data_IF_400004744004
#
_entry.id   IF_400004744004
#
_cell.length_a   1.000
_cell.length_b   1.000
_cell.length_c   1.000
_cell.angle_alpha   90.00
_cell.angle_beta   90.00
_cell.angle_gamma   90.00
#
_symmetry.space_group_name_H-M   'P 1'
#
loop_
_entity.id
_entity.type
_entity.pdbx_description
1 polymer ?
#
# COMPACT_ATOMS: atom_id res chain seq x y z
N UNK A 1 4.57 -37.11 16.08
CA UNK A 1 3.86 -36.19 14.67
C UNK A 1 3.26 -34.98 15.53
N UNK A 2 3.36 -33.81 14.86
CA UNK A 2 2.54 -32.68 15.67
C UNK A 2 1.13 -33.09 14.70
N UNK A 3 -0.55 -32.98 15.46
CA UNK A 3 -1.10 -32.80 14.36
C UNK A 3 -1.83 -31.64 13.58
N UNK A 4 -1.98 -32.56 12.13
CA UNK A 4 -2.08 -31.90 10.81
C UNK A 4 -3.00 -30.56 11.35
N UNK A 5 -2.82 -29.20 11.21
CA UNK A 5 -4.04 -28.29 11.19
C UNK A 5 -4.20 -26.88 12.63
N UNK A 6 -3.30 -27.16 13.52
CA UNK A 6 -2.75 -26.22 14.63
C UNK A 6 -1.57 -24.84 14.47
N UNK A 7 -1.20 -24.90 13.05
CA UNK A 7 -0.49 -23.56 12.70
C UNK A 7 -1.45 -22.69 12.00
N UNK A 8 -0.85 -21.41 11.93
CA UNK A 8 -1.42 -19.90 11.04
C UNK A 8 -1.16 -20.86 9.61
N UNK A 9 -2.53 -20.37 9.00
CA UNK A 9 -2.62 -20.65 7.48
C UNK A 9 -1.29 -19.93 6.68
N UNK A 10 -1.33 -20.30 5.60
CA UNK A 10 -0.35 -19.55 4.24
C UNK A 10 -1.12 -18.75 3.97
N UNK A 11 -0.53 -17.34 3.65
CA UNK A 11 -0.56 -16.60 2.86
C UNK A 11 -0.05 -16.27 1.99
N UNK A 12 0.20 -16.92 0.49
CA UNK A 12 0.40 -16.76 -0.80
C UNK A 12 0.39 -15.82 -1.43
N UNK A 13 1.33 -14.29 -1.58
CA UNK A 13 1.24 -13.08 -2.17
C UNK A 13 1.77 -12.92 -3.46
N UNK A 14 0.86 -12.39 -4.26
CA UNK A 14 1.97 -12.38 -5.61
C UNK A 14 1.29 -10.65 -6.12
N UNK A 15 3.34 -10.47 -6.10
CA UNK A 15 3.38 -9.12 -6.41
C UNK A 15 4.42 -8.71 -7.57
N UNK A 16 4.07 -7.90 -8.68
CA UNK A 16 4.59 -6.94 -9.48
C UNK A 16 5.90 -6.21 -8.67
N UNK A 17 5.96 -6.07 -7.66
CA UNK A 17 6.87 -4.73 -6.70
C UNK A 17 7.92 -6.30 -6.38
N UNK A 18 9.40 -5.69 -6.10
CA UNK A 18 10.18 -6.63 -5.29
C UNK A 18 10.65 -5.77 -4.11
N UNK A 19 10.51 -7.07 -3.32
CA UNK A 19 10.89 -6.50 -1.80
C UNK A 19 11.72 -5.91 -1.19
N UNK A 20 13.08 -5.82 -1.68
CA UNK A 20 14.08 -5.27 -1.65
C UNK A 20 14.21 -4.06 -2.60
N UNK A 21 13.34 -3.40 -2.81
CA UNK A 21 13.47 -2.33 -4.17
C UNK A 21 13.41 -1.27 -2.88
N UNK A 22 12.23 -1.28 -2.51
CA UNK A 22 11.63 0.24 -1.95
C UNK A 22 10.50 -0.54 -1.09
N UNK A 23 10.76 0.46 0.21
CA UNK A 23 9.74 -0.18 1.80
C UNK A 23 8.53 0.91 1.66
N UNK A 24 7.93 0.31 1.24
CA UNK A 24 5.91 0.87 1.31
C UNK A 24 5.19 0.03 1.35
N UNK A 25 3.81 0.34 1.19
CA UNK A 25 2.36 -0.65 1.52
C UNK A 25 2.82 -2.24 1.86
N UNK A 26 3.26 -3.06 0.57
CA UNK A 26 3.56 -4.35 1.35
C UNK A 26 4.40 -4.84 2.62
N UNK A 27 5.28 -4.19 2.45
CA UNK A 27 6.36 -4.51 3.44
C UNK A 27 5.74 -3.89 4.58
N UNK A 28 4.88 -2.86 4.74
CA UNK A 28 4.30 -2.19 6.08
C UNK A 28 3.49 -3.49 6.57
N UNK A 29 1.84 -3.73 5.77
CA UNK A 29 1.13 -4.82 5.79
C UNK A 29 1.92 -5.84 6.10
N UNK A 30 2.49 -6.72 5.39
CA UNK A 30 2.74 -7.99 5.40
C UNK A 30 3.86 -8.24 6.37
N UNK A 31 4.67 -7.50 7.30
CA UNK A 31 5.30 -7.79 7.89
C UNK A 31 4.58 -7.86 9.46
N UNK A 32 3.80 -7.62 9.34
CA UNK A 32 2.91 -7.36 10.50
C UNK A 32 1.90 -8.61 10.03
N UNK A 33 1.23 -9.22 9.26
CA UNK A 33 0.51 -10.52 8.73
C UNK A 33 1.34 -11.47 9.31
N UNK A 34 2.49 -11.33 9.42
CA UNK A 34 3.05 -12.24 9.76
C UNK A 34 2.99 -13.03 11.28
N UNK A 35 1.94 -12.16 12.49
CA UNK A 35 1.53 -12.34 13.78
C UNK A 35 0.11 -13.23 13.02
N UNK A 36 -0.57 -13.21 12.00
CA UNK A 36 -1.41 -14.17 11.29
C UNK A 36 -1.36 -15.28 10.47
N UNK A 37 -0.40 -14.95 9.60
CA UNK A 37 -0.32 -15.92 8.25
C UNK A 37 1.18 -16.56 8.29
N UNK A 38 1.63 -17.77 7.82
CA UNK A 38 2.97 -17.69 7.00
C UNK A 38 2.71 -16.83 6.01
N UNK A 39 3.87 -16.01 5.51
CA UNK A 39 3.98 -15.34 4.34
C UNK A 39 4.86 -16.03 3.32
N UNK A 40 4.18 -16.24 2.47
CA UNK A 40 5.11 -16.33 1.17
C UNK A 40 4.71 -15.34 -0.15
N UNK A 41 5.65 -14.49 -0.37
CA UNK A 41 5.37 -13.14 -0.95
C UNK A 41 6.58 -13.75 -2.62
N UNK A 42 5.63 -13.86 -3.48
CA UNK A 42 5.86 -14.23 -4.74
C UNK A 42 6.65 -13.36 -6.00
N UNK A 43 7.09 -13.02 -6.01
CA UNK A 43 7.71 -12.00 -7.04
C UNK A 43 7.53 -12.51 -8.56
N UNK A 44 7.53 -11.09 -9.26
CA UNK A 44 7.71 -11.89 -10.39
C UNK A 44 8.55 -12.31 -11.17
N UNK A 45 9.10 -13.05 -12.06
CA UNK A 45 9.95 -14.03 -12.14
C UNK A 45 11.44 -13.06 -12.67
N UNK A 46 12.57 -13.85 -12.78
CA UNK A 46 13.55 -13.22 -12.78
C UNK A 46 14.25 -13.84 -14.19
N UNK A 47 15.44 -13.65 -15.51
CA UNK A 47 16.60 -14.46 -15.54
C UNK A 47 17.46 -15.48 -14.96
N UNK A 48 17.38 -16.64 -15.11
CA UNK A 48 17.82 -17.47 -14.65
C UNK A 48 18.89 -18.73 -15.28
N UNK A 49 19.57 -19.08 -14.56
CA UNK A 49 20.44 -20.26 -15.23
C UNK A 49 19.35 -21.50 -15.87
N UNK A 50 18.67 -21.79 -15.10
CA UNK A 50 17.61 -22.74 -14.88
C UNK A 50 16.11 -22.33 -14.51
N UNK A 51 15.01 -22.96 -14.50
CA UNK A 51 13.64 -22.94 -14.19
C UNK A 51 13.58 -22.88 -12.46
N UNK A 52 13.15 -22.27 -11.29
CA UNK A 52 13.40 -22.88 -10.30
C UNK A 52 12.66 -21.39 -9.55
N UNK A 53 13.31 -21.23 -8.39
CA UNK A 53 12.97 -20.36 -7.26
C UNK A 53 14.03 -19.98 -6.52
N UNK A 54 14.41 -19.01 -6.17
CA UNK A 54 15.45 -18.50 -4.64
C UNK A 54 14.39 -18.31 -3.51
N UNK A 55 14.56 -18.55 -2.48
CA UNK A 55 14.08 -18.04 -1.40
C UNK A 55 14.83 -17.20 -0.15
N UNK A 56 14.24 -16.34 0.50
CA UNK A 56 15.04 -15.63 1.76
C UNK A 56 14.20 -14.94 2.31
N UNK A 57 14.50 -15.39 4.03
CA UNK A 57 13.37 -14.48 4.66
C UNK A 57 14.24 -13.22 5.47
N UNK A 58 13.15 -12.19 5.22
CA UNK A 58 13.25 -11.36 5.51
C UNK A 58 11.96 -10.53 6.59
N UNK A 59 12.30 -10.22 7.64
CA UNK A 59 11.18 -9.39 8.38
C UNK A 59 10.27 -10.41 9.19
N UNK A 60 10.80 -11.98 8.96
CA UNK A 60 9.21 -12.55 9.09
C UNK A 60 8.63 -13.15 7.70
N UNK A 61 8.91 -12.49 6.54
CA UNK A 61 8.43 -13.07 5.42
C UNK A 61 9.34 -14.06 4.50
N UNK A 62 8.79 -14.80 3.94
CA UNK A 62 9.57 -15.42 3.21
C UNK A 62 9.20 -15.01 1.42
N UNK A 63 10.25 -13.96 1.00
CA UNK A 63 10.89 -13.82 -0.24
C UNK A 63 10.71 -15.05 -1.41
N UNK A 64 9.93 -14.81 -2.00
CA UNK A 64 10.36 -15.90 -3.12
C UNK A 64 10.35 -15.45 -4.43
N UNK A 65 11.61 -15.53 -5.19
CA UNK A 65 11.72 -14.99 -6.88
C UNK A 65 11.67 -16.20 -7.54
N UNK A 66 10.83 -16.28 -8.36
CA UNK A 66 11.00 -17.14 -9.49
C UNK A 66 12.50 -16.71 -10.66
N UNK A 67 12.65 -18.27 -11.13
CA UNK A 67 13.40 -18.16 -11.79
C UNK A 67 13.28 -18.43 -12.90
N UNK A 68 13.43 -17.67 -14.37
CA UNK A 68 12.92 -18.68 -15.66
C UNK A 68 14.71 -18.55 -16.19
N UNK A 69 15.06 -19.95 -17.23
CA UNK A 69 16.45 -20.26 -17.55
C UNK A 69 15.96 -20.40 -19.08
N UNK A 70 16.68 -19.44 -19.95
CA UNK A 70 16.95 -19.47 -21.27
C UNK A 70 15.85 -18.33 -22.06
N UNK A 71 15.42 -18.62 -22.85
CA UNK A 71 14.25 -17.70 -23.49
C UNK A 71 12.86 -17.82 -22.82
N UNK A 72 12.48 -17.09 -22.67
CA UNK A 72 10.80 -17.04 -22.06
C UNK A 72 9.71 -17.61 -22.81
N UNK A 73 10.07 -18.27 -23.61
CA UNK A 73 8.57 -18.98 -24.39
C UNK A 73 8.33 -19.77 -23.19
N UNK A 74 6.57 -19.97 -23.53
CA UNK A 74 5.78 -20.61 -22.21
C UNK A 74 5.87 -20.18 -20.84
N UNK A 75 6.04 -18.61 -21.03
CA UNK A 75 6.54 -18.19 -19.59
C UNK A 75 5.24 -18.42 -18.57
N UNK A 76 4.41 -18.47 -18.48
CA UNK A 76 3.26 -18.67 -17.92
C UNK A 76 3.20 -20.11 -17.73
N UNK A 77 3.43 -21.26 -18.35
CA UNK A 77 3.35 -22.35 -18.02
C UNK A 77 4.30 -22.80 -17.43
N UNK A 78 5.35 -22.21 -17.73
CA UNK A 78 6.81 -22.74 -16.62
C UNK A 78 6.57 -21.80 -15.27
N UNK A 79 6.19 -21.07 -15.39
CA UNK A 79 5.64 -20.53 -14.37
C UNK A 79 5.08 -20.55 -12.89
N UNK A 80 4.06 -20.98 -13.48
CA UNK A 80 2.81 -21.93 -13.26
C UNK A 80 3.44 -23.63 -12.05
N UNK A 81 4.54 -24.05 -13.12
CA UNK A 81 5.23 -25.18 -12.54
C UNK A 81 5.85 -24.98 -11.46
N UNK A 82 7.00 -23.53 -11.25
CA UNK A 82 7.47 -22.81 -10.42
C UNK A 82 6.66 -22.97 -9.13
N UNK A 83 5.43 -22.24 -9.18
CA UNK A 83 4.68 -21.56 -8.30
C UNK A 83 3.96 -23.33 -7.46
N UNK A 84 3.75 -23.72 -8.34
CA UNK A 84 3.25 -25.16 -7.48
C UNK A 84 4.06 -25.98 -6.74
N UNK A 85 5.84 -26.01 -7.75
CA UNK A 85 6.88 -26.84 -6.69
C UNK A 85 7.02 -25.92 -5.03
N UNK A 86 6.51 -24.25 -5.17
CA UNK A 86 6.46 -23.85 -4.45
C UNK A 86 5.71 -24.20 -3.06
N UNK A 87 4.12 -24.80 -3.76
CA UNK A 87 2.98 -24.72 -2.63
C UNK A 87 3.19 -26.04 -2.20
N UNK A 88 4.13 -27.04 -3.13
CA UNK A 88 4.51 -28.55 -2.75
C UNK A 88 6.23 -27.98 -1.98
N UNK A 89 6.55 -27.54 -1.96
CA UNK A 89 8.02 -27.79 -1.14
C UNK A 89 7.71 -27.00 0.19
N UNK A 90 6.95 -26.02 0.23
CA UNK A 90 6.99 -25.36 2.04
C UNK A 90 4.94 -26.01 2.59
N UNK A 91 4.82 -27.32 2.32
CA UNK A 91 3.45 -27.91 2.63
C UNK A 91 2.42 -27.34 2.40
N UNK A 92 2.01 -25.94 1.47
CA UNK A 92 0.96 -25.09 1.73
C UNK A 92 -0.18 -26.05 1.33
N UNK A 93 -0.96 -26.51 2.93
CA UNK A 93 -2.14 -27.02 2.68
C UNK A 93 -3.54 -26.23 2.36
N UNK A 94 -3.24 -25.41 3.65
CA UNK A 94 -4.65 -24.19 4.09
C UNK A 94 -4.09 -22.81 3.83
N UNK A 95 -4.59 -22.68 3.22
CA UNK A 95 -4.23 -20.98 2.22
C UNK A 95 -5.33 -19.95 2.09
N UNK A 96 -4.22 -18.60 2.20
CA UNK A 96 -5.41 -17.70 1.72
C UNK A 96 -4.06 -17.10 0.33
N UNK A 97 -5.13 -16.57 -1.05
CA UNK A 97 -4.17 -15.69 -1.99
C UNK A 97 -4.62 -14.29 -1.91
N UNK A 98 -3.42 -13.77 -2.27
CA UNK A 98 -3.62 -12.21 -1.69
C UNK A 98 -2.63 -11.45 -3.08
N UNK A 99 -3.55 -11.39 -4.05
CA UNK A 99 -3.15 -10.59 -5.09
C UNK A 99 -3.05 -8.78 -5.06
N UNK A 100 -1.60 -8.23 -5.05
CA UNK A 100 -0.73 -6.74 -5.62
C UNK A 100 -0.87 -6.58 -6.99
N UNK A 101 -1.28 -7.67 -8.07
CA UNK A 101 -1.32 -7.38 -9.59
C UNK A 101 -2.20 -8.58 -10.25
N UNK A 102 -3.23 -8.15 -10.78
CA UNK A 102 -3.93 -9.54 -11.73
C UNK A 102 -2.85 -10.03 -12.86
N UNK A 103 -1.88 -9.83 -12.82
CA UNK A 103 -0.68 -10.73 -13.26
C UNK A 103 -0.29 -12.12 -13.44
N UNK A 104 -0.23 -12.38 -12.33
CA UNK A 104 -0.27 -13.59 -12.08
C UNK A 104 -1.60 -14.72 -12.11
N UNK A 105 -2.92 -14.03 -12.36
CA UNK A 105 -3.86 -15.13 -12.58
C UNK A 105 -3.92 -15.89 -13.69
N UNK A 106 -2.96 -15.56 -14.91
CA UNK A 106 -3.12 -17.25 -15.88
C UNK A 106 -2.45 -18.19 -14.90
N UNK A 107 -0.95 -18.08 -14.40
CA UNK A 107 -0.50 -19.40 -13.40
C UNK A 107 -0.84 -19.27 -12.23
N UNK A 108 -2.14 -18.60 -11.98
CA UNK A 108 -2.73 -19.37 -10.28
C UNK A 108 -4.13 -19.63 -10.54
N UNK A 109 -4.39 -19.73 -11.50
CA UNK A 109 -6.20 -19.97 -11.52
C UNK A 109 -6.13 -21.37 -11.39
N UNK A 110 -5.78 -22.19 -11.31
CA UNK A 110 -5.46 -23.25 -10.71
C UNK A 110 -6.04 -23.77 -9.57
N UNK A 111 -5.16 -22.71 -8.57
CA UNK A 111 -5.24 -22.81 -7.15
C UNK A 111 -6.36 -22.94 -6.32
N UNK A 112 -6.65 -23.15 -5.06
CA UNK A 112 -8.01 -23.70 -4.26
C UNK A 112 -8.21 -23.22 -3.13
N UNK A 113 -7.53 -21.65 -2.98
CA UNK A 113 -7.40 -20.89 -1.35
C UNK A 113 -8.41 -21.00 -1.14
N UNK A 114 -8.51 -21.05 0.45
CA UNK A 114 -9.96 -20.77 1.05
C UNK A 114 -10.64 -19.19 0.65
N UNK A 115 -10.19 -18.35 0.79
CA UNK A 115 -10.14 -16.99 0.30
C UNK A 115 -9.25 -15.90 -0.86
N UNK A 116 -9.46 -15.72 -1.51
CA UNK A 116 -9.12 -14.39 -2.19
C UNK A 116 -9.05 -13.13 -2.10
N UNK A 117 -7.71 -12.28 -2.01
CA UNK A 117 -7.96 -10.95 -1.76
C UNK A 117 -7.34 -10.53 -2.87
N UNK A 118 -7.96 -9.14 -3.29
CA UNK A 118 -7.43 -8.33 -4.11
C UNK A 118 -6.55 -7.15 -3.60
N UNK A 119 -5.37 -6.91 -2.89
CA UNK A 119 -5.28 -5.07 -2.84
C UNK A 119 -4.86 -4.28 -3.72
N UNK A 120 -5.92 -3.73 -4.23
CA UNK A 120 -5.69 -2.71 -5.45
C UNK A 120 -4.88 -1.19 -4.96
N UNK A 121 -4.12 -1.73 -4.61
CA UNK A 121 -3.38 -0.47 -4.43
C UNK A 121 -2.79 0.69 -5.18
N UNK A 122 -3.30 0.78 -6.48
CA UNK A 122 -2.94 1.89 -7.27
C UNK A 122 -3.83 1.27 -8.58
N UNK A 123 -3.89 2.01 -9.39
CA UNK A 123 -4.79 2.06 -11.30
C UNK A 123 -3.54 1.66 -12.06
N UNK A 124 -3.09 0.27 -11.87
CA UNK A 124 -2.03 -0.32 -12.46
C UNK A 124 -2.37 0.14 -13.97
N UNK A 125 -3.44 0.10 -14.57
CA UNK A 125 -3.57 0.32 -15.88
C UNK A 125 -3.46 1.80 -16.58
N UNK A 126 -3.22 2.69 -15.61
CA UNK A 126 -2.62 3.71 -15.77
C UNK A 126 -1.34 4.54 -15.77
N UNK A 127 -0.26 3.27 -15.35
CA UNK A 127 0.85 3.60 -15.55
C UNK A 127 1.73 3.32 -17.04
N UNK A 128 2.57 4.50 -17.30
CA UNK A 128 3.31 3.89 -18.37
C UNK A 128 3.60 2.93 -19.07
N UNK A 129 3.05 2.01 -20.09
CA UNK A 129 3.54 0.85 -20.14
C UNK A 129 3.08 -0.39 -19.66
N UNK A 130 1.41 -0.08 -19.13
CA UNK A 130 1.11 -1.62 -19.11
C UNK A 130 0.78 -1.98 -19.49
N UNK A 131 1.00 -3.49 -19.28
CA UNK A 131 0.26 -4.59 -20.56
C UNK A 131 -1.54 -4.51 -21.09
N UNK A 132 -1.18 -4.25 -22.26
CA UNK A 132 -2.95 -4.56 -22.84
C UNK A 132 -3.84 -5.25 -21.79
N UNK A 133 -3.31 -6.79 -21.83
CA UNK A 133 -4.31 -7.96 -21.23
C UNK A 133 -4.67 -7.42 -19.56
N UNK A 134 -3.94 -6.21 -18.98
CA UNK A 134 -4.26 -6.08 -17.37
C UNK A 134 -5.74 -5.46 -17.03
N UNK A 135 -6.24 -5.20 -17.98
CA UNK A 135 -7.75 -4.59 -17.79
C UNK A 135 -8.58 -5.32 -17.74
N UNK A 136 -8.57 -6.60 -18.47
CA UNK A 136 -9.30 -7.77 -18.80
C UNK A 136 -8.73 -8.93 -17.39
N UNK A 137 -7.19 -9.15 -17.14
CA UNK A 137 -7.47 -9.49 -15.82
C UNK A 137 -7.86 -9.12 -14.60
N UNK A 138 -7.30 -7.42 -14.55
CA UNK A 138 -8.31 -7.03 -13.38
C UNK A 138 -10.12 -7.38 -12.85
N UNK A 139 -10.80 -6.68 -14.39
CA UNK A 139 -11.81 -7.70 -14.21
C UNK A 139 -11.80 -9.22 -13.96
N UNK A 140 -11.08 -10.05 -14.37
CA UNK A 140 -11.39 -11.42 -13.88
C UNK A 140 -11.16 -11.34 -12.25
N UNK A 141 -10.11 -10.91 -11.59
CA UNK A 141 -9.65 -11.15 -10.36
C UNK A 141 -10.85 -10.34 -9.66
N UNK A 142 -11.60 -9.19 -9.78
CA UNK A 142 -12.55 -8.99 -9.24
C UNK A 142 -13.71 -9.45 -8.96
N UNK A 143 -13.93 -10.33 -10.31
CA UNK A 143 -15.02 -11.24 -10.40
C UNK A 143 -14.57 -12.60 -9.27
N UNK A 144 -13.79 -13.07 -9.47
CA UNK A 144 -13.02 -14.23 -8.06
C UNK A 144 -12.54 -13.54 -7.23
N UNK A 145 -11.88 -12.60 -6.43
CA UNK A 145 -11.87 -12.00 -5.19
C UNK A 145 -13.35 -12.10 -4.32
N UNK A 146 -13.03 -12.68 -3.04
CA UNK A 146 -14.06 -12.83 -2.44
C UNK A 146 -14.06 -11.48 -1.56
N UNK A 147 -12.82 -10.35 -1.56
CA UNK A 147 -13.13 -9.11 -0.49
C UNK A 147 -11.54 -8.44 -1.48
N UNK A 148 -12.28 -7.18 -1.68
CA UNK A 148 -11.18 -6.03 -2.35
C UNK A 148 -10.72 -4.98 -1.06
N UNK A 149 -9.58 -4.81 -1.24
CA UNK A 149 -8.94 -3.60 -0.62
C UNK A 149 -8.31 -2.39 -1.94
N UNK A 150 -8.97 -1.53 -1.59
CA UNK A 150 -8.25 0.00 -2.30
C UNK A 150 -7.40 1.08 -1.37
N UNK A 151 -5.88 1.50 -2.26
CA UNK A 151 -5.10 1.80 -1.61
C UNK A 151 -5.51 3.67 -1.31
N UNK A 152 -6.98 3.92 -1.45
CA UNK A 152 -7.16 4.96 -1.29
C UNK A 152 -8.56 5.52 -1.58
N UNK A 153 -8.67 6.43 -1.14
CA UNK A 153 -10.60 7.26 -1.38
C UNK A 153 -10.79 7.41 -3.20
N UNK A 154 -9.84 7.83 -3.79
CA UNK A 154 -9.93 7.92 -5.14
C UNK A 154 -10.25 6.93 -5.83
N UNK A 155 -9.33 5.76 -5.35
CA UNK A 155 -9.50 4.50 -5.86
C UNK A 155 -11.13 3.48 -5.47
N UNK A 156 -11.22 4.09 -4.09
CA UNK A 156 -12.41 3.26 -3.60
C UNK A 156 -13.54 3.99 -4.70
N UNK A 157 -13.59 5.19 -4.76
CA UNK A 157 -14.69 5.50 -5.55
C UNK A 157 -14.41 5.09 -6.79
N UNK A 158 -13.48 5.01 -7.48
CA UNK A 158 -13.45 4.53 -9.05
C UNK A 158 -13.79 2.95 -8.89
N UNK A 159 -13.75 2.00 -7.98
CA UNK A 159 -13.61 0.83 -7.64
C UNK A 159 -15.14 0.01 -6.75
N UNK A 160 -15.85 0.87 -6.28
CA UNK A 160 -16.68 0.83 -5.00
C UNK A 160 -18.28 -0.08 -5.68
N UNK A 161 -18.03 0.50 -6.86
CA UNK A 161 -19.56 -0.33 -7.67
C UNK A 161 -19.05 -1.59 -8.39
N UNK A 162 -17.84 -1.93 -8.65
CA UNK A 162 -17.13 -2.91 -9.39
C UNK A 162 -16.88 -4.41 -8.70
N UNK A 163 -17.16 -4.39 -7.28
CA UNK A 163 -17.46 -5.50 -6.49
C UNK A 163 -18.36 -5.09 -5.09
N UNK A 164 -18.64 -6.23 -4.57
CA UNK A 164 -19.75 -5.77 -3.75
C UNK A 164 -19.64 -6.23 -1.62
N UNK A 165 -18.31 -6.80 -2.30
CA UNK A 165 -17.21 -6.45 -0.29
C UNK A 165 -15.93 -6.21 -0.78
N UNK A 166 -16.02 -4.50 -1.20
CA UNK A 166 -14.92 -3.38 -1.47
C UNK A 166 -14.65 -2.76 0.06
N UNK A 167 -13.50 -2.13 0.46
CA UNK A 167 -13.29 -1.73 1.82
C UNK A 167 -11.84 -0.52 0.97
N UNK A 168 -12.40 0.48 1.65
CA UNK A 168 -11.00 1.43 1.36
C UNK A 168 -10.48 1.00 3.02
N UNK A 169 -8.68 1.43 2.28
CA UNK A 169 -7.47 1.17 3.08
C UNK A 169 -6.32 1.84 3.00
N UNK A 170 -6.65 3.30 2.98
CA UNK A 170 -5.42 4.39 2.72
C UNK A 170 -4.11 3.99 3.10
N UNK A 171 -3.19 4.54 2.55
CA UNK A 171 -1.92 4.61 3.26
C UNK A 171 -2.06 4.93 4.94
N UNK A 172 -0.81 4.37 5.56
CA UNK A 172 -1.20 4.97 6.74
C UNK A 172 0.49 5.11 6.95
N UNK A 173 0.77 5.11 8.36
CA UNK A 173 2.25 5.75 8.56
C UNK A 173 2.80 4.50 10.14
N UNK A 174 4.07 4.61 9.74
CA UNK A 174 5.13 3.97 11.30
C UNK A 174 5.41 5.42 11.89
N UNK A 175 4.67 6.27 13.16
CA UNK A 175 4.46 7.28 13.48
C UNK A 175 6.44 7.37 13.90
N UNK A 176 5.95 6.39 14.84
CA UNK A 176 7.48 6.04 15.68
C UNK A 176 8.50 6.05 15.04
N UNK A 177 8.59 5.71 14.21
CA UNK A 177 9.92 5.85 12.67
C UNK A 177 9.86 7.14 12.51
N UNK A 178 9.05 7.93 11.60
CA UNK A 178 9.26 9.32 11.39
C UNK A 178 9.42 10.48 12.33
N UNK A 179 9.03 10.15 13.64
CA UNK A 179 8.78 10.98 14.49
C UNK A 179 10.27 11.26 15.20
N UNK A 180 11.11 10.37 15.20
CA UNK A 180 12.47 10.24 14.89
C UNK A 180 13.13 11.71 14.65
N UNK A 181 12.80 11.47 13.69
CA UNK A 181 13.08 12.96 13.16
C UNK A 181 13.22 14.65 13.57
N UNK A 182 11.67 14.51 14.45
CA UNK A 182 11.55 15.75 15.46
C UNK A 182 12.96 16.27 16.57
N UNK A 183 13.74 14.82 16.65
CA UNK A 183 14.83 14.83 17.50
C UNK A 183 16.24 15.59 17.23
N UNK A 184 16.93 16.15 16.19
CA UNK A 184 17.25 17.10 15.58
C UNK A 184 18.78 15.92 15.31
N UNK A 185 18.23 14.93 14.62
CA UNK A 185 19.18 13.96 14.35
C UNK A 185 20.68 14.46 13.17
N UNK A 186 21.53 13.70 13.37
CA UNK A 186 22.44 13.98 12.98
C UNK A 186 22.72 13.57 11.18
N UNK A 187 22.87 15.17 10.33
CA UNK A 187 22.74 15.25 9.21
C UNK A 187 23.63 14.30 8.30
N UNK A 188 22.98 13.37 7.35
CA UNK A 188 24.09 12.63 6.13
C UNK A 188 25.02 13.62 5.85
N UNK A 189 26.33 13.04 5.67
CA UNK A 189 27.74 13.74 5.67
C UNK A 189 27.30 14.02 4.09
N UNK A 190 26.38 12.95 2.55
CA UNK A 190 26.41 13.93 1.74
C UNK A 190 25.28 15.09 1.66
N UNK A 191 24.44 14.67 2.32
CA UNK A 191 23.14 15.58 2.37
C UNK A 191 24.07 17.38 2.81
N UNK A 192 24.63 16.68 4.03
CA UNK A 192 25.72 18.14 4.75
C UNK A 192 26.08 19.30 3.86
N UNK A 193 26.90 18.48 2.41
CA UNK A 193 27.35 19.34 1.34
C UNK A 193 26.22 20.01 1.11
N UNK A 194 24.92 19.71 1.23
CA UNK A 194 24.23 20.79 0.33
C UNK A 194 23.99 21.81 1.56
N UNK A 195 23.60 22.72 1.11
CA UNK A 195 23.22 24.42 1.82
C UNK A 195 22.13 24.36 2.76
N UNK A 196 21.50 25.62 3.49
CA UNK A 196 20.34 25.67 3.92
C UNK A 196 19.93 26.91 3.64
N UNK A 197 18.38 26.96 3.33
CA UNK A 197 17.15 26.33 3.97
C UNK A 197 17.48 25.10 2.75
N UNK A 198 16.84 24.05 3.19
CA UNK A 198 16.97 22.66 2.49
C UNK A 198 15.10 22.56 2.31
N UNK A 199 14.46 21.81 1.11
CA UNK A 199 13.53 21.70 0.88
C UNK A 199 13.47 20.24 0.51
N UNK A 200 13.05 19.22 0.87
CA UNK A 200 12.89 17.70 0.35
C UNK A 200 12.03 16.84 -0.14
N UNK A 201 12.71 15.91 -0.91
CA UNK A 201 11.44 14.62 -1.32
C UNK A 201 12.12 13.71 -1.26
N UNK A 202 11.44 12.58 -0.36
CA UNK A 202 11.86 11.35 -0.72
C UNK A 202 10.96 10.14 -1.34
N UNK A 203 11.63 8.88 -2.07
CA UNK A 203 10.40 8.20 -2.90
C UNK A 203 11.09 7.82 -4.40
N UNK A 204 10.83 7.24 -4.77
CA UNK A 204 11.19 6.84 -6.33
C UNK A 204 10.63 7.87 -7.25
N UNK A 205 11.53 8.31 -8.07
CA UNK A 205 11.96 9.47 -9.44
C UNK A 205 11.28 8.21 -10.34
N UNK A 206 10.11 8.96 -11.21
CA UNK A 206 9.35 7.99 -12.25
C UNK A 206 9.00 9.11 -13.09
N UNK A 207 8.13 8.39 -13.70
CA UNK A 207 6.97 9.60 -14.59
C UNK A 207 5.41 10.36 -13.92
N UNK A 208 5.97 10.05 -12.63
CA UNK A 208 4.80 10.43 -11.74
C UNK A 208 5.45 11.86 -11.29
N UNK A 209 6.80 11.93 -11.55
CA UNK A 209 7.69 13.02 -10.74
C UNK A 209 7.40 14.54 -11.94
N UNK A 210 7.11 15.81 -11.50
CA UNK A 210 7.29 17.21 -12.33
C UNK A 210 8.67 17.74 -12.20
N UNK A 211 9.14 16.99 -13.19
CA UNK A 211 10.88 17.63 -13.28
C UNK A 211 10.43 18.97 -13.73
N UNK A 212 9.68 19.76 -14.65
CA UNK A 212 9.83 21.18 -14.72
C UNK A 212 9.21 21.42 -13.63
N UNK A 213 8.64 21.35 -12.91
CA UNK A 213 8.15 22.07 -11.82
C UNK A 213 8.95 22.21 -10.73
N UNK A 214 10.06 21.01 -10.40
CA UNK A 214 11.37 21.25 -9.50
C UNK A 214 12.24 22.17 -10.33
N UNK A 215 12.54 22.19 -11.65
CA UNK A 215 13.20 22.75 -12.47
C UNK A 215 13.25 24.19 -12.39
N UNK A 216 12.12 24.73 -12.52
CA UNK A 216 11.23 26.53 -12.77
C UNK A 216 11.59 26.81 -10.86
N UNK A 217 10.87 26.13 -9.84
CA UNK A 217 11.22 26.12 -8.77
C UNK A 217 12.34 26.74 -8.52
N UNK A 218 13.23 25.96 -8.51
CA UNK A 218 14.70 25.59 -8.18
C UNK A 218 15.39 27.21 -8.54
N UNK A 219 15.22 27.13 -10.35
CA UNK A 219 15.49 28.51 -10.86
C UNK A 219 15.19 30.06 -9.97
N UNK A 220 13.84 29.80 -9.44
CA UNK A 220 13.36 30.89 -8.88
C UNK A 220 13.81 31.35 -7.54
N UNK A 221 14.46 30.32 -6.99
CA UNK A 221 14.84 30.26 -5.21
C UNK A 221 16.93 29.32 -5.37
N UNK A 222 17.14 30.09 -5.63
CA UNK A 222 18.63 30.12 -5.99
C UNK A 222 19.81 29.65 -4.47
N UNK A 223 18.66 30.48 -3.63
CA UNK A 223 19.47 30.22 -2.33
C UNK A 223 18.57 29.38 -1.33
N UNK A 224 17.96 28.33 -2.15
CA UNK A 224 17.25 27.60 -1.33
C UNK A 224 17.74 25.71 -1.89
N UNK A 225 18.38 25.15 -1.26
CA UNK A 225 18.97 23.57 -2.10
C UNK A 225 17.34 23.03 -1.71
N UNK A 226 17.82 22.09 -3.04
CA UNK A 226 16.45 21.13 -3.10
C UNK A 226 17.32 19.61 -3.07
N UNK A 227 16.66 18.77 -2.12
CA UNK A 227 17.36 17.26 -1.47
C UNK A 227 16.30 16.13 -2.00
N UNK A 228 16.87 15.73 -2.78
CA UNK A 228 16.14 14.36 -3.81
C UNK A 228 16.17 12.81 -3.55
N UNK A 229 15.69 12.32 -2.65
CA UNK A 229 16.48 10.64 -2.18
C UNK A 229 15.40 10.24 -2.69
N UNK A 230 16.39 8.86 -3.36
CA UNK A 230 15.54 7.63 -4.10
C UNK A 230 15.95 7.67 -5.22
N UNK A 231 15.83 6.46 -5.68
CA UNK A 231 15.98 5.95 -7.06
C UNK A 231 15.52 6.36 -8.36
N UNK A 232 16.09 6.60 -9.45
CA UNK A 232 15.17 7.22 -10.91
C UNK A 232 15.09 5.83 -11.60
N UNK A 233 13.86 5.70 -11.91
CA UNK A 233 12.75 4.77 -12.62
C UNK A 233 12.21 4.82 -13.49
N UNK A 234 12.25 4.02 -14.89
CA UNK A 234 11.36 3.95 -15.57
C UNK A 234 11.34 5.69 -16.72
N UNK A 235 12.18 6.53 -16.32
CA UNK A 235 12.63 7.90 -16.99
C UNK A 235 14.17 8.08 -17.21
N UNK A 236 13.96 8.24 -18.18
CA UNK A 236 15.95 8.88 -18.66
C UNK A 236 16.36 9.48 -17.11
N UNK A 237 17.41 9.40 -16.65
CA UNK A 237 17.77 10.52 -15.64
C UNK A 237 18.65 11.67 -16.33
N UNK A 238 18.83 11.76 -17.92
CA UNK A 238 19.36 13.02 -18.16
C UNK A 238 18.51 13.68 -18.56
N UNK A 239 16.64 13.61 -17.99
CA UNK A 239 15.96 14.70 -18.25
C UNK A 239 16.16 15.73 -16.77
N UNK A 240 16.35 14.71 -15.96
CA UNK A 240 16.03 15.65 -14.48
C UNK A 240 16.84 16.99 -14.41
N UNK A 241 16.31 17.62 -13.79
CA UNK A 241 16.89 19.03 -13.62
C UNK A 241 18.24 19.01 -13.11
N UNK A 242 19.06 20.37 -13.54
CA UNK A 242 20.43 20.06 -12.96
C UNK A 242 20.39 20.99 -12.63
N UNK A 243 21.03 21.61 -11.54
CA UNK A 243 21.58 22.96 -11.06
C UNK A 243 21.73 22.90 -9.78
N UNK A 244 23.18 24.21 -9.33
CA UNK A 244 23.69 24.14 -8.08
C UNK A 244 22.67 23.96 -7.06
N UNK A 245 21.41 23.98 -6.99
CA UNK A 245 21.16 24.57 -5.81
C UNK A 245 19.72 22.71 -5.68
N UNK A 246 20.27 22.15 -6.29
CA UNK A 246 19.36 20.73 -6.60
C UNK A 246 20.15 19.47 -6.59
N UNK A 247 20.16 18.75 -5.84
CA UNK A 247 21.14 17.49 -4.97
C UNK A 247 20.13 16.16 -5.21
N UNK A 248 20.93 15.19 -6.01
CA UNK A 248 20.17 13.75 -5.87
C UNK A 248 21.31 13.00 -4.88
N UNK A 249 20.52 12.14 -4.40
CA UNK A 249 21.50 11.78 -3.02
C UNK A 249 21.03 10.12 -3.20
N UNK A 250 20.29 9.85 -4.59
CA UNK A 250 19.92 8.25 -4.98
C UNK A 250 19.19 7.46 -3.47
N UNK A 251 18.84 6.16 -3.87
CA UNK A 251 18.63 5.38 -3.09
C UNK A 251 18.82 5.25 -1.73
N UNK A 252 18.29 5.19 -0.74
CA UNK A 252 18.20 5.02 0.79
C UNK A 252 17.57 4.17 1.31
N UNK A 253 18.06 3.30 2.41
CA UNK A 253 17.22 2.04 3.23
C UNK A 253 16.49 3.06 4.32
N UNK A 254 14.79 2.60 4.66
CA UNK A 254 13.96 2.86 4.65
C UNK A 254 14.43 3.76 6.38
N UNK A 255 15.41 3.02 7.09
CA UNK A 255 15.96 3.39 8.46
C UNK A 255 16.85 4.27 8.40
N UNK A 256 17.27 4.97 7.26
CA UNK A 256 17.56 6.11 7.59
C UNK A 256 17.14 7.45 7.10
N UNK A 257 16.00 7.33 6.47
CA UNK A 257 14.55 8.46 5.87
C UNK A 257 14.40 9.55 7.07
N UNK A 258 14.44 9.53 8.24
CA UNK A 258 14.50 10.38 9.12
C UNK A 258 15.39 10.91 9.53
N UNK A 259 17.22 10.10 9.55
CA UNK A 259 18.02 11.53 9.77
C UNK A 259 18.14 12.19 8.51
N UNK A 260 17.89 12.23 7.02
CA UNK A 260 17.95 12.61 5.98
C UNK A 260 16.56 14.09 6.46
N UNK A 261 15.04 13.53 7.08
CA UNK A 261 13.84 14.74 6.86
C UNK A 261 14.62 15.60 8.39
N UNK A 262 15.02 14.93 9.06
CA UNK A 262 15.67 15.99 10.08
C UNK A 262 16.33 17.10 10.05
N UNK A 263 17.07 17.08 8.70
CA UNK A 263 17.35 18.26 8.09
C UNK A 263 16.82 19.19 6.71
N UNK A 264 15.69 18.64 6.97
CA UNK A 264 14.86 19.40 5.95
C UNK A 264 13.92 20.77 6.71
N UNK A 265 14.15 21.89 5.99
CA UNK A 265 13.23 22.85 6.34
C UNK A 265 11.36 22.50 5.78
N UNK A 266 10.87 22.14 4.73
CA UNK A 266 10.21 21.75 4.49
C UNK A 266 10.23 20.72 2.94
N UNK A 267 9.22 19.86 3.18
CA UNK A 267 9.54 18.74 2.74
C UNK A 267 8.12 19.17 1.21
N UNK A 268 8.46 18.36 -0.14
CA UNK A 268 8.13 18.53 -0.95
C UNK A 268 6.84 17.59 -1.69
N UNK A 269 5.96 17.27 -2.58
CA UNK A 269 5.35 16.61 -3.21
C UNK A 269 5.25 17.08 -4.44
N UNK A 270 6.23 17.22 -5.33
CA UNK A 270 6.29 17.37 -6.49
C UNK A 270 5.28 16.41 -7.75
N UNK A 271 4.01 16.12 -7.39
CA UNK A 271 3.62 14.85 -8.48
C UNK A 271 2.94 15.73 -9.44
N UNK A 272 3.73 15.10 -11.06
CA UNK A 272 2.89 15.30 -12.33
C UNK A 272 1.23 15.13 -12.24
N UNK A 273 0.70 16.13 -12.27
CA UNK A 273 -0.99 15.92 -12.86
C UNK A 273 -1.24 14.94 -13.83
N UNK A 274 -1.49 13.99 -13.94
CA UNK A 274 -1.76 12.75 -14.95
C UNK A 274 -2.01 11.43 -14.53
N UNK A 275 -3.01 10.34 -15.72
CA UNK A 275 -3.89 9.12 -14.89
C UNK A 275 -3.23 8.66 -14.16
N UNK A 276 -1.35 8.74 -13.91
CA UNK A 276 -0.92 7.61 -13.14
C UNK A 276 -1.04 8.07 -11.84
N UNK A 277 -1.20 9.67 -11.60
CA UNK A 277 -1.20 9.96 -10.21
C UNK A 277 -2.47 10.52 -10.00
N UNK A 278 -2.98 10.14 -10.74
CA UNK A 278 -4.92 10.31 -10.22
C UNK A 278 -5.54 9.61 -8.92
N UNK A 279 -5.27 8.37 -8.92
CA UNK A 279 -5.76 7.87 -7.54
C UNK A 279 -4.61 7.32 -6.90
N UNK A 280 -3.71 7.84 -6.64
CA UNK A 280 -2.53 7.57 -5.47
C UNK A 280 -3.21 8.22 -4.11
N UNK A 281 -2.19 7.07 -3.35
CA UNK A 281 -2.58 7.92 -2.01
C UNK A 281 -1.45 7.57 -1.97
N UNK A 282 0.00 8.69 -1.47
CA UNK A 282 0.68 8.90 -1.15
C UNK A 282 1.51 8.78 0.17
N UNK A 283 2.08 8.17 0.71
CA UNK A 283 2.71 7.49 2.47
C UNK A 283 3.16 9.15 2.76
N UNK A 284 3.53 9.65 1.95
CA UNK A 284 4.90 10.69 2.09
C UNK A 284 4.41 11.82 3.11
N UNK A 285 3.12 12.41 2.39
CA UNK A 285 2.55 13.25 3.33
C UNK A 285 2.49 12.97 5.15
N UNK A 286 1.87 11.61 5.36
CA UNK A 286 1.69 11.59 6.59
C UNK A 286 3.13 11.57 7.34
N UNK A 287 3.96 10.93 6.61
CA UNK A 287 5.53 10.81 6.86
C UNK A 287 6.21 12.03 7.22
N UNK A 288 6.10 12.95 6.12
CA UNK A 288 6.51 14.59 6.79
C UNK A 288 5.87 14.94 7.70
N UNK A 289 4.69 14.86 8.04
CA UNK A 289 4.20 15.47 9.04
C UNK A 289 4.37 14.91 10.22
N UNK A 290 4.44 13.66 10.22
CA UNK A 290 5.04 13.10 11.61
C UNK A 290 6.22 13.67 11.62
N UNK A 291 7.30 13.55 10.88
CA UNK A 291 9.15 13.96 10.79
C UNK A 291 8.60 15.58 11.42
N UNK A 292 7.64 16.74 11.28
CA UNK A 292 7.47 17.87 11.64
C UNK A 292 7.70 18.64 10.82
N UNK A 293 7.73 17.76 9.27
CA UNK A 293 8.09 19.01 8.54
C UNK A 293 6.61 19.35 7.67
N UNK A 294 6.45 20.82 7.39
CA UNK A 294 5.60 21.13 6.58
C UNK A 294 5.62 20.84 5.17
N UNK A 295 4.34 20.43 4.57
CA UNK A 295 4.67 19.81 2.83
C UNK A 295 3.60 20.69 2.23
N UNK A 296 4.55 21.38 0.66
CA UNK A 296 4.04 21.54 -0.30
C UNK A 296 3.99 20.73 -1.57
N UNK A 297 2.60 20.80 -1.79
CA UNK A 297 2.00 19.22 -2.57
C UNK A 297 1.68 20.13 -3.86
N UNK A 298 1.50 19.31 -5.45
CA UNK A 298 0.38 19.39 -6.34
C UNK A 298 -0.42 19.11 -5.62
N UNK A 299 -1.79 18.95 -6.31
CA UNK A 299 -2.93 18.93 -5.88
C UNK A 299 -3.52 17.26 -6.16
N UNK A 300 -2.60 16.44 -6.02
CA UNK A 300 -2.95 15.12 -5.83
C UNK A 300 -4.22 15.10 -4.48
N UNK A 301 -5.42 14.12 -6.05
CA UNK A 301 -6.95 13.73 -5.45
C UNK A 301 -6.79 13.57 -3.74
N UNK A 302 -6.40 12.57 -3.59
CA UNK A 302 -6.32 11.45 -1.80
C UNK A 302 -5.15 13.00 -1.07
N UNK A 303 -4.33 13.48 -1.22
CA UNK A 303 -4.08 14.61 -0.44
C UNK A 303 -4.85 15.61 -0.43
N UNK A 304 -5.00 16.39 -1.44
CA UNK A 304 -5.61 17.47 -1.06
C UNK A 304 -6.91 17.27 -0.08
N UNK A 305 -8.00 15.73 -0.54
CA UNK A 305 -9.39 15.52 0.31
C UNK A 305 -8.44 15.32 2.15
N UNK A 306 -7.55 14.44 2.05
CA UNK A 306 -7.02 14.25 3.37
C UNK A 306 -6.81 15.24 4.36
N UNK A 307 -5.38 15.77 3.40
CA UNK A 307 -4.41 16.73 4.20
C UNK A 307 -4.87 18.07 3.92
N UNK A 308 -5.51 18.66 2.92
CA UNK A 308 -5.81 20.18 1.98
C UNK A 308 -6.02 21.10 3.38
N UNK A 309 -6.82 20.68 4.55
CA UNK A 309 -7.67 21.90 5.48
C UNK A 309 -5.87 21.62 6.41
N UNK A 310 -5.21 21.74 6.75
CA UNK A 310 -3.98 21.34 7.66
C UNK A 310 -3.10 22.65 7.22
N UNK A 311 -2.99 23.59 7.93
CA UNK A 311 -2.33 24.77 8.20
C UNK A 311 -0.53 24.78 7.39
N UNK A 312 0.10 23.24 8.42
CA UNK A 312 1.37 22.79 7.51
C UNK A 312 1.18 21.99 6.43
N UNK A 313 -0.07 22.13 5.22
CA UNK A 313 -0.27 21.54 4.11
C UNK A 313 -0.61 22.39 2.89
N UNK A 314 0.07 23.25 1.80
CA UNK A 314 -0.04 24.05 0.81
C UNK A 314 -0.38 23.16 -0.27
N UNK A 315 -1.26 22.92 -1.14
CA UNK A 315 -1.69 22.60 -2.20
C UNK A 315 -1.70 23.74 -3.47
N UNK A 316 -0.69 23.78 -4.53
CA UNK A 316 -0.67 24.39 -5.39
C UNK A 316 -0.07 23.94 -6.43
N UNK A 317 -0.13 24.83 -7.82
CA UNK A 317 -0.04 23.81 -9.13
C UNK A 317 0.96 24.64 -10.16
N UNK A 318 1.64 25.50 -9.66
CA UNK A 318 2.82 26.06 -10.16
C UNK A 318 3.92 26.73 -9.48
N UNK A 319 4.92 26.80 -9.95
CA UNK A 319 6.44 26.73 -9.57
C UNK A 319 6.41 28.15 -8.97
N UNK A 320 5.70 29.28 -9.59
CA UNK A 320 5.59 30.23 -8.69
C UNK A 320 4.35 30.21 -6.76
N UNK A 321 3.57 29.44 -7.19
CA UNK A 321 3.18 29.02 -6.16
C UNK A 321 3.98 28.40 -4.93
N UNK A 322 4.43 27.43 -5.42
CA UNK A 322 5.26 26.31 -4.59
C UNK A 322 6.63 27.25 -3.88
N UNK A 323 6.82 28.26 -4.91
CA UNK A 323 7.83 29.19 -4.10
C UNK A 323 7.56 30.36 -3.09
N UNK A 324 6.13 31.26 -3.16
CA UNK A 324 5.59 31.54 -2.27
C UNK A 324 5.05 30.59 -0.52
N UNK A 325 4.95 29.32 -1.34
CA UNK A 325 4.24 28.55 0.03
C UNK A 325 5.47 27.89 0.96
N UNK A 326 7.03 27.52 -0.03
CA UNK A 326 8.02 27.25 0.53
C UNK A 326 8.27 28.44 1.44
N UNK A 327 8.09 29.61 0.80
CA UNK A 327 8.93 31.16 1.85
C UNK A 327 7.51 31.16 2.65
N UNK A 328 6.46 31.05 3.07
CA UNK A 328 5.73 31.64 4.02
C UNK A 328 6.11 29.81 5.30
N UNK A 329 6.59 28.73 4.71
CA UNK A 329 6.79 27.61 5.69
C UNK A 329 8.21 28.04 6.25
N UNK A 330 9.19 28.32 5.07
CA UNK A 330 10.73 28.78 5.91
C UNK A 330 10.84 29.85 7.33
N UNK A 331 9.03 30.98 7.51
CA UNK A 331 8.91 31.91 7.85
C UNK A 331 8.27 31.46 9.46
N UNK A 332 7.04 30.07 8.84
CA UNK A 332 6.18 29.99 10.02
C UNK A 332 6.67 29.74 11.27
N UNK A 333 5.70 29.19 12.37
CA UNK A 333 5.98 29.31 13.44
C UNK A 333 5.59 27.74 13.94
N UNK A 334 5.66 27.48 15.12
CA UNK A 334 4.62 26.00 15.45
C UNK A 334 3.62 25.89 15.63
N UNK A 335 2.73 26.62 15.48
CA UNK A 335 1.28 26.55 15.54
C UNK A 335 0.94 25.56 14.29
N UNK A 336 -0.56 24.84 14.62
CA UNK A 336 -1.02 23.94 13.66
C UNK A 336 -0.65 22.14 13.66
N UNK A 337 0.50 22.52 14.60
CA UNK A 337 1.28 21.03 14.96
C UNK A 337 0.27 20.04 15.63
N UNK A 338 -0.15 20.81 16.68
CA UNK A 338 -1.45 20.40 17.63
C UNK A 338 -2.51 19.37 16.91
N UNK A 339 -3.29 19.88 15.59
CA UNK A 339 -4.30 19.52 14.65
C UNK A 339 -3.43 18.18 14.09
N UNK A 340 -2.31 18.62 13.71
CA UNK A 340 -2.06 17.40 12.61
C UNK A 340 -1.27 15.86 13.73
N UNK A 341 -0.94 16.23 14.82
CA UNK A 341 -0.24 15.50 15.40
C UNK A 341 -1.93 14.68 16.46
N UNK A 342 -2.66 15.05 16.47
CA UNK A 342 -4.21 14.60 16.69
C UNK A 342 -4.90 13.87 15.77
N UNK A 343 -4.19 14.24 14.76
CA UNK A 343 -5.12 13.09 13.38
C UNK A 343 -3.99 12.18 13.35
N UNK A 344 -2.89 12.22 13.37
CA UNK A 344 -1.96 10.79 12.59
C UNK A 344 -1.77 10.21 13.63
N UNK A 345 -1.94 10.56 15.41
CA UNK A 345 -2.28 9.51 16.45
C UNK A 345 -3.34 8.49 16.50
N UNK A 346 -4.42 8.71 15.30
CA UNK A 346 -5.49 7.45 14.80
C UNK A 346 -5.27 6.87 13.63
N UNK A 347 -3.64 7.41 13.00
CA UNK A 347 -3.38 6.71 12.11
C UNK A 347 -2.29 5.51 12.58
N UNK A 348 -2.21 4.16 11.90
CA UNK A 348 -1.16 3.15 12.39
C UNK A 348 -1.45 1.97 10.95
N UNK A 349 -0.32 1.36 10.94
CA UNK A 349 -0.08 0.21 9.89
C UNK A 349 -0.55 -0.97 10.76
N UNK A 350 -0.34 -1.08 12.36
CA UNK A 350 -0.67 -1.88 13.19
C UNK A 350 -2.66 -2.29 12.85
N UNK A 351 -3.13 -0.80 13.05
CA UNK A 351 -4.46 -0.92 12.78
C UNK A 351 -5.01 -1.08 11.49
N UNK A 352 -4.65 -0.78 10.60
CA UNK A 352 -4.54 -1.16 9.29
C UNK A 352 -4.54 -2.80 8.95
N UNK A 353 -3.97 -3.22 9.64
CA UNK A 353 -3.63 -4.77 9.36
C UNK A 353 -4.61 -5.66 10.38
N UNK A 354 -4.90 -4.68 11.37
CA UNK A 354 -6.09 -5.36 12.41
C UNK A 354 -7.02 -5.22 11.56
N UNK A 355 -7.36 -4.08 10.95
CA UNK A 355 -9.05 -3.60 10.32
C UNK A 355 -8.71 -5.08 9.50
N UNK A 356 -8.13 -4.95 8.50
CA UNK A 356 -8.11 -6.17 7.14
C UNK A 356 -8.27 -7.14 7.52
N UNK A 357 -7.76 -7.94 8.74
CA UNK A 357 -7.67 -9.10 9.08
C UNK A 357 -9.23 -9.53 9.68
N UNK A 358 -9.39 -8.74 10.33
CA UNK A 358 -11.32 -8.42 10.32
C UNK A 358 -12.07 -8.22 9.88
N UNK A 359 -12.09 -7.41 8.80
CA UNK A 359 -12.74 -7.98 7.45
C UNK A 359 -12.98 -9.37 6.70
N UNK A 360 -11.44 -9.91 6.71
CA UNK A 360 -11.08 -11.04 5.96
C UNK A 360 -11.52 -12.50 6.74
N UNK A 361 -11.63 -11.84 8.18
CA UNK A 361 -12.65 -13.33 9.18
C UNK A 361 -14.06 -13.41 8.82
N UNK A 362 -14.77 -11.93 9.05
CA UNK A 362 -16.15 -11.52 8.61
C UNK A 362 -16.02 -12.13 7.12
N UNK A 363 -15.74 -12.06 6.19
CA UNK A 363 -15.73 -12.99 5.17
C UNK A 363 -15.96 -14.45 4.97
N UNK A 364 -14.78 -15.03 5.70
CA UNK A 364 -14.44 -16.17 5.89
C UNK A 364 -16.14 -16.82 6.45
N UNK A 365 -16.31 -16.10 7.48
CA UNK A 365 -17.28 -16.57 8.35
C UNK A 365 -18.40 -16.96 7.82
N UNK A 366 -18.59 -15.88 6.87
CA UNK A 366 -20.51 -15.58 5.97
C UNK A 366 -19.80 -17.09 4.69
N UNK A 367 -18.83 -17.00 4.19
CA UNK A 367 -18.69 -18.03 3.07
C UNK A 367 -19.17 -19.76 3.36
N UNK A 368 -18.79 -19.64 4.99
CA UNK A 368 -19.24 -20.82 6.13
C UNK A 368 -20.12 -21.07 6.25
N UNK A 369 -20.71 -19.93 6.13
CA UNK A 369 -22.14 -20.22 6.71
C UNK A 369 -23.01 -20.50 5.56
N UNK A 370 -23.44 -19.68 4.47
CA UNK A 370 -23.95 -20.10 3.13
C UNK A 370 -23.11 -21.64 3.02
N UNK A 371 -22.54 -22.18 2.75
CA UNK A 371 -21.50 -23.97 2.65
C UNK A 371 -22.37 -24.24 3.32
N UNK A 372 -22.39 -24.40 4.66
CA UNK A 372 -23.15 -25.52 5.76
C UNK A 372 -24.93 -25.05 5.56
N UNK A 373 -25.26 -23.77 5.59
CA UNK A 373 -26.98 -23.93 4.67
C UNK A 373 -27.38 -24.84 3.09
N UNK A 374 -26.46 -24.86 2.57
CA UNK A 374 -26.47 -25.58 1.55
C UNK A 374 -26.38 -26.63 1.21
N UNK A 375 -25.16 -27.64 2.17
CA UNK A 375 -25.22 -28.84 2.12
C UNK A 375 -25.67 -29.49 3.49
N UNK A 376 -26.22 -28.55 4.32
CA UNK A 376 -27.62 -28.66 5.23
C UNK A 376 -28.67 -28.50 5.47
N UNK A 377 -29.59 -28.41 4.67
CA UNK A 377 -30.53 -27.60 4.61
C UNK A 377 -32.08 -28.33 5.45
N UNK A 378 -31.65 -29.31 6.38
CA UNK A 378 -32.62 -29.98 6.77
C UNK A 378 -32.39 -29.82 8.36
N UNK A 379 -31.81 -28.71 9.02
CA UNK A 379 -31.29 -28.51 10.26
C UNK A 379 -32.19 -27.25 10.54
N UNK A 380 -32.44 -26.31 9.48
CA UNK A 380 -32.79 -25.46 10.12
C UNK A 380 -34.05 -25.25 9.94
N UNK A 381 -35.48 -25.95 9.95
CA UNK A 381 -36.63 -25.94 10.43
C UNK A 381 -36.97 -27.15 11.35
N UNK A 382 -36.86 -26.62 12.63
CA UNK A 382 -37.79 -27.58 13.45
C UNK A 382 -38.63 -26.67 13.80
N UNK A 383 -40.22 -26.24 13.25
CA UNK A 383 -40.73 -25.25 14.80
C UNK A 383 -41.15 -26.26 15.26
N UNK A 384 -41.36 -25.64 16.76
CA UNK A 384 -41.30 -26.02 18.17
C UNK A 384 -42.74 -26.48 17.96
N UNK A 385 -43.04 -27.95 18.51
CA UNK A 385 -44.34 -28.46 18.67
C UNK A 385 -44.59 -27.59 19.79
N UNK A 386 -45.84 -26.92 19.21
CA UNK A 386 -46.93 -26.38 20.17
C UNK A 386 -47.60 -27.76 21.16
N UNK A 387 -47.42 -28.15 22.17
CA UNK A 387 -48.43 -28.85 22.90
C UNK A 387 -49.54 -28.12 23.02
N UNK A 388 -50.80 -28.56 22.60
CA UNK A 388 -51.84 -28.63 23.23
C UNK A 388 -51.88 -29.37 24.57
N UNK A 389 -52.91 -28.18 25.70
CA UNK A 389 -53.11 -28.78 26.93
C UNK A 389 -53.88 -27.88 27.47
N UNK A 390 -55.12 -28.38 27.38
CA UNK A 390 -56.70 -27.60 27.76
C UNK A 390 -56.69 -27.48 28.55
N UNK A 391 -57.16 -26.39 29.05
CA UNK A 391 -58.48 -26.27 30.01
C UNK A 391 -58.16 -25.20 31.24
N UNK A 392 -59.28 -23.95 30.91
CA UNK A 392 -60.02 -23.29 31.98
C UNK A 392 -59.53 -22.08 32.46
N UNK A 393 -60.80 -21.39 31.75
CA UNK A 393 -61.64 -20.13 32.00
C UNK A 393 -60.89 -19.52 33.44
N UNK A 394 -61.05 -17.79 33.48
CA UNK A 394 -61.52 -17.04 34.57
C UNK A 394 -61.70 -15.65 33.84
N UNK A 395 -62.16 -14.87 33.71
CA UNK A 395 -62.68 -13.59 34.01
C UNK A 395 -61.95 -12.18 34.10
N UNK A 396 -61.91 -11.33 33.57
CA UNK A 396 -62.51 -10.04 34.27
C UNK A 396 -61.37 -9.38 34.29
N UNK A 397 -61.37 -7.86 33.96
CA UNK A 397 -61.64 -6.41 34.69
C UNK A 397 -60.45 -5.56 34.48
N UNK A 398 -59.93 -5.03 32.96
CA UNK A 398 -60.66 -3.62 33.42
C UNK A 398 -59.47 -2.74 34.41
N UNK A 399 -58.98 -1.45 33.44
CA UNK A 399 -58.78 0.08 33.87
C UNK A 399 -57.52 0.29 34.03
N UNK A 400 -56.28 0.94 33.20
CA UNK A 400 -56.22 1.73 32.28
C UNK A 400 -55.04 2.39 31.95
#
# INVERSE_FOLDING_TARGET
MREPGTGNPYLLVFSHLRWNFVFQRPQHLLTRMTAHYRVLFIEEPVPGGKDGYKAAVSHGVTVVTPELGGEWNDRSARLTRIIDSVVADYGVTRYHSWYYTPMFLPETRHLKPELVVFDCMDELSAFKFAPPELIALERELLAKADVVFTGGPSLYAAKKDKHHNIHCFPSSIDYAHFAKARAHLKDPEDQRAAGRPRVGFFGVIDERFDAELLRETARMMPGVHFVMVGPVVKIDPATLPQAPNIHYMGQRDYSDLPAFISNWDVAMMPFALNESTRFISPTKTPEYLAAGRPVVSTPVTDVVHTYGDFRKVAIVRSARQFKAAIEEFLEDGPEGWGEVDAYLAGMSWQKTVEDMVAVIRRTLARSRHVYRQRVHPARAARPALSGTGSTAAAKALDYR
#
